data_IF_839199053953
#
_entry.id   IF_839199053953
#
_cell.length_a   1.000
_cell.length_b   1.000
_cell.length_c   1.000
_cell.angle_alpha   90.00
_cell.angle_beta   90.00
_cell.angle_gamma   90.00
#
_symmetry.space_group_name_H-M   'P 1'
#
loop_
_entity.id
_entity.type
_entity.pdbx_description
1 polymer ?
#
# COMPACT_ATOMS: atom_id res chain seq x y z
N UNK A 1 -21.97 -0.18 -5.47
CA UNK A 1 -21.09 0.16 -3.99
C UNK A 1 -19.81 -0.88 -4.42
N UNK A 2 -18.70 0.17 -4.56
CA UNK A 2 -17.42 -0.70 -4.79
C UNK A 2 -16.95 -1.15 -3.14
N UNK A 3 -16.73 -2.14 -2.72
CA UNK A 3 -16.54 -2.82 -1.47
C UNK A 3 -15.20 -2.19 -1.15
N UNK A 4 -14.41 -0.87 -0.85
CA UNK A 4 -13.56 -0.75 -0.62
C UNK A 4 -13.24 -1.91 0.03
N UNK A 5 -11.81 -2.49 -0.03
CA UNK A 5 -10.97 -3.31 1.05
C UNK A 5 -10.33 -2.55 1.82
N UNK A 6 -10.22 -3.18 3.20
CA UNK A 6 -9.40 -2.52 4.22
C UNK A 6 -7.64 -2.18 3.48
N UNK A 7 -7.42 -0.76 3.75
CA UNK A 7 -6.23 -0.32 3.25
C UNK A 7 -5.82 0.07 4.72
N UNK A 8 -4.92 -0.15 4.38
CA UNK A 8 -3.81 0.40 5.88
C UNK A 8 -3.17 1.53 5.64
N UNK A 9 -2.82 2.67 6.72
CA UNK A 9 -2.22 3.67 6.80
C UNK A 9 -0.44 3.41 7.51
N UNK A 10 0.63 4.49 6.84
CA UNK A 10 1.98 4.17 7.56
C UNK A 10 1.90 3.71 8.81
N UNK A 11 1.08 4.52 9.87
CA UNK A 11 0.67 4.05 11.22
C UNK A 11 0.74 2.95 11.41
N UNK A 12 0.22 1.92 10.81
CA UNK A 12 -0.59 0.43 11.03
C UNK A 12 0.76 -0.76 10.59
N UNK A 13 1.71 -0.43 11.02
CA UNK A 13 2.73 -1.27 10.22
C UNK A 13 2.77 -2.73 11.15
N UNK A 14 2.65 -2.55 11.98
CA UNK A 14 2.46 -3.72 13.11
C UNK A 14 1.16 -4.82 12.36
N UNK A 15 0.25 -4.46 12.15
CA UNK A 15 -1.13 -4.98 11.65
C UNK A 15 -1.04 -5.53 10.18
N UNK A 16 0.08 -4.65 9.40
CA UNK A 16 0.75 -5.02 7.99
C UNK A 16 1.48 -6.17 8.11
N UNK A 17 2.24 -6.07 8.78
CA UNK A 17 3.63 -7.26 9.20
C UNK A 17 3.01 -8.59 9.86
N UNK A 18 2.01 -8.29 10.28
CA UNK A 18 1.24 -9.50 10.81
C UNK A 18 0.64 -10.11 9.59
N UNK A 19 -0.51 -9.68 8.99
CA UNK A 19 -1.07 -10.03 7.54
C UNK A 19 -0.06 -10.84 6.63
N UNK A 20 0.96 -9.71 6.54
CA UNK A 20 2.29 -10.76 5.60
C UNK A 20 2.57 -12.11 6.16
N UNK A 21 3.05 -12.34 7.15
CA UNK A 21 3.17 -13.51 7.90
C UNK A 21 1.93 -14.93 7.58
N UNK A 22 0.95 -13.92 7.82
CA UNK A 22 -0.31 -15.02 7.74
C UNK A 22 -0.08 -15.30 5.70
N UNK A 23 0.26 -14.78 5.44
CA UNK A 23 0.34 -15.21 3.67
C UNK A 23 -0.80 -14.02 2.88
N UNK A 24 -1.48 -13.24 3.73
CA UNK A 24 -2.02 -12.45 3.08
C UNK A 24 -1.49 -11.58 1.95
N UNK A 25 -2.31 -10.31 1.54
CA UNK A 25 -1.65 -9.08 0.44
C UNK A 25 -2.57 -7.87 1.28
N UNK A 26 -1.93 -7.32 2.04
CA UNK A 26 -1.86 -5.91 2.57
C UNK A 26 -2.11 -4.67 1.57
N UNK A 27 -3.23 -4.29 1.90
CA UNK A 27 -3.11 -2.58 0.87
C UNK A 27 -3.00 -1.65 1.73
N UNK A 28 -2.11 -0.44 1.27
CA UNK A 28 -1.33 0.89 1.88
C UNK A 28 -2.21 1.49 0.93
N UNK A 29 -2.56 2.91 1.49
CA UNK A 29 -2.25 3.82 1.25
C UNK A 29 -1.45 4.89 2.05
N UNK A 30 -0.73 5.96 0.44
CA UNK A 30 0.23 6.32 0.47
C UNK A 30 -0.11 7.58 0.21
N UNK A 31 0.08 9.12 1.10
CA UNK A 31 -0.29 10.32 0.46
C UNK A 31 1.07 10.46 -0.09
N UNK A 32 2.16 10.01 0.17
CA UNK A 32 3.77 10.53 -0.38
C UNK A 32 4.50 9.44 -0.90
N UNK A 33 5.09 9.55 -2.15
CA UNK A 33 6.16 8.66 -2.45
C UNK A 33 7.20 8.60 -1.60
N UNK A 34 7.00 9.09 -0.65
CA UNK A 34 8.59 9.07 0.42
C UNK A 34 8.60 8.21 1.50
N UNK A 35 7.39 7.82 1.49
CA UNK A 35 6.25 6.92 2.38
C UNK A 35 6.31 5.51 2.35
N UNK A 36 6.71 5.14 1.01
CA UNK A 36 6.61 4.01 0.47
C UNK A 36 8.31 3.72 1.24
N UNK A 37 9.20 4.26 1.18
CA UNK A 37 10.35 3.97 1.88
C UNK A 37 10.21 4.04 3.01
N UNK A 38 9.53 4.79 4.16
CA UNK A 38 9.68 4.57 5.52
C UNK A 38 8.61 3.23 5.77
N UNK A 39 7.31 2.52 4.83
CA UNK A 39 7.08 1.37 4.77
C UNK A 39 7.78 0.15 4.86
N UNK A 40 8.52 0.07 3.59
CA UNK A 40 9.67 -0.74 3.66
C UNK A 40 11.06 -0.84 4.44
N UNK A 41 11.34 0.53 5.30
CA UNK A 41 12.27 0.68 6.52
C UNK A 41 11.76 -0.25 7.54
N UNK A 42 10.67 -0.17 7.49
CA UNK A 42 9.89 -0.37 8.83
C UNK A 42 9.53 -1.65 9.04
N UNK A 43 8.86 -1.99 7.78
CA UNK A 43 8.44 -3.98 7.26
C UNK A 43 10.32 -4.38 7.59
N UNK A 44 11.41 -3.94 7.07
CA UNK A 44 12.75 -4.20 6.92
C UNK A 44 12.90 -5.29 8.69
N UNK A 45 12.30 -3.51 9.54
CA UNK A 45 12.82 -4.18 11.22
C UNK A 45 11.73 -5.00 11.63
N UNK A 46 11.27 -5.66 10.70
CA UNK A 46 9.86 -6.48 11.38
C UNK A 46 10.28 -8.54 10.54
N UNK A 47 11.55 -7.72 9.90
CA UNK A 47 12.06 -9.20 9.17
C UNK A 47 11.86 -9.73 7.97
N UNK A 48 11.18 -8.32 7.04
CA UNK A 48 11.21 -8.52 5.66
C UNK A 48 12.46 -8.01 5.08
N UNK A 49 12.61 -8.22 3.34
CA UNK A 49 13.31 -7.59 2.56
C UNK A 49 12.59 -7.45 1.17
N UNK A 50 12.84 -6.47 0.45
CA UNK A 50 12.73 -6.58 -0.79
C UNK A 50 13.43 -7.34 -1.70
N UNK A 51 12.48 -7.91 -2.74
CA UNK A 51 13.33 -9.08 -3.47
C UNK A 51 14.15 -8.59 -4.28
N UNK A 52 14.97 -9.72 -4.34
CA UNK A 52 16.12 -8.83 -5.80
C UNK A 52 15.52 -8.46 -7.04
N UNK A 53 14.58 -9.69 -7.87
CA UNK A 53 13.88 -9.94 -9.11
C UNK A 53 12.78 -9.33 -8.95
N UNK A 54 12.20 -8.85 -10.03
CA UNK A 54 10.64 -8.28 -9.94
C UNK A 54 10.18 -7.81 -9.03
N UNK A 55 10.62 -7.07 -7.96
CA UNK A 55 10.31 -6.74 -7.06
C UNK A 55 9.14 -5.60 -7.13
N UNK A 56 8.58 -4.99 -7.87
CA UNK A 56 8.06 -3.77 -8.18
C UNK A 56 6.86 -4.32 -9.62
N UNK A 57 6.01 -4.68 -9.32
CA UNK A 57 4.87 -5.08 -10.48
C UNK A 57 3.53 -4.00 -10.63
N UNK A 58 3.96 -3.33 -11.24
CA UNK A 58 2.81 -1.89 -11.82
C UNK A 58 1.66 -2.45 -12.50
N UNK A 59 1.18 -3.69 -12.65
CA UNK A 59 0.44 -3.79 -13.79
C UNK A 59 -0.35 -5.55 -12.78
N UNK A 60 -0.27 -5.54 -11.56
CA UNK A 60 -0.81 -6.69 -10.72
C UNK A 60 -2.06 -6.86 -10.20
N UNK A 61 -2.81 -5.30 -10.48
CA UNK A 61 -4.07 -4.97 -10.18
C UNK A 61 -4.69 -4.23 -11.46
N UNK A 62 -6.03 -4.63 -11.79
CA UNK A 62 -6.34 -3.77 -13.23
C UNK A 62 -6.66 -2.27 -12.60
N UNK A 63 -6.01 -1.43 -13.31
CA UNK A 63 -6.28 0.34 -12.99
C UNK A 63 -7.52 0.37 -13.57
N UNK A 64 -8.28 0.33 -14.38
CA UNK A 64 -9.71 0.02 -14.25
C UNK A 64 -10.74 0.25 -13.46
N UNK A 65 -10.30 -0.80 -12.63
CA UNK A 65 -10.98 -1.09 -11.43
C UNK A 65 -10.75 -0.75 -10.03
N UNK A 66 -9.10 -0.24 -10.69
CA UNK A 66 -8.66 0.47 -9.38
C UNK A 66 -7.53 1.75 -10.02
N UNK A 67 -7.87 2.39 -10.22
CA UNK A 67 -6.84 3.91 -11.25
C UNK A 67 -6.11 4.74 -9.96
N UNK A 68 -6.37 3.93 -8.78
CA UNK A 68 -5.14 4.68 -7.52
C UNK A 68 -4.63 3.62 -7.13
N UNK A 69 -4.04 2.43 -8.11
CA UNK A 69 -3.67 1.73 -7.89
C UNK A 69 -1.92 1.72 -8.06
N UNK A 70 -0.97 2.09 -7.53
CA UNK A 70 0.74 2.36 -8.00
C UNK A 70 1.06 1.09 -8.31
N UNK A 71 1.67 -0.01 -7.31
CA UNK A 71 2.35 -0.76 -7.52
C UNK A 71 2.28 -2.10 -6.52
N UNK A 72 2.49 -3.41 -7.10
CA UNK A 72 2.83 -4.79 -6.03
C UNK A 72 4.08 -4.63 -5.96
N UNK A 73 4.67 -4.82 -4.06
CA UNK A 73 5.89 -5.16 -3.52
C UNK A 73 6.11 -6.14 -3.69
N UNK A 74 7.02 -7.38 -4.15
CA UNK A 74 7.22 -8.17 -3.62
C UNK A 74 8.40 -7.90 -2.60
N UNK A 75 7.91 -8.83 -1.47
CA UNK A 75 9.33 -8.61 -0.38
C UNK A 75 9.11 -10.36 0.12
N UNK A 76 10.54 -10.81 0.84
CA UNK A 76 10.97 -11.84 1.23
C UNK A 76 10.89 -11.80 3.27
N UNK A 77 10.15 -13.23 3.62
CA UNK A 77 10.67 -12.83 5.20
C UNK A 77 11.72 -13.56 5.20
N UNK A 78 12.58 -12.97 5.90
CA UNK A 78 14.14 -13.17 6.25
C UNK A 78 14.14 -14.56 7.26
N UNK A 79 13.12 -15.08 7.93
CA UNK A 79 13.15 -16.27 8.87
C UNK A 79 12.59 -17.44 8.00
N UNK A 80 12.01 -17.18 6.98
CA UNK A 80 11.61 -18.58 6.40
C UNK A 80 11.82 -18.73 5.08
N UNK A 81 12.35 -17.40 4.45
CA UNK A 81 12.59 -17.41 2.47
C UNK A 81 11.00 -17.12 1.95
N UNK A 82 9.72 -17.16 2.86
CA UNK A 82 8.78 -17.09 2.32
C UNK A 82 8.48 -15.62 1.21
N UNK A 83 7.74 -15.80 0.25
CA UNK A 83 7.75 -14.30 -0.64
C UNK A 83 6.50 -14.14 -0.15
N UNK A 84 6.30 -13.30 0.19
CA UNK A 84 5.08 -11.87 0.43
C UNK A 84 5.02 -10.96 -0.36
N UNK A 85 3.25 -10.25 -0.53
CA UNK A 85 3.02 -9.48 -1.63
C UNK A 85 2.48 -8.06 -0.31
N UNK A 86 2.90 -6.76 -0.79
CA UNK A 86 2.53 -5.52 -0.20
C UNK A 86 1.60 -5.02 -1.51
N UNK A 87 0.67 -4.63 -1.16
CA UNK A 87 -0.35 -3.24 -2.64
C UNK A 87 -0.27 -2.00 -2.07
N UNK A 88 0.62 -0.55 -2.99
CA UNK A 88 0.25 0.27 -2.89
C UNK A 88 -0.35 0.89 -3.57
N UNK A 89 -1.31 1.73 -3.06
CA UNK A 89 -2.43 2.69 -3.36
C UNK A 89 -1.98 4.47 -3.39
N UNK A 90 -1.84 5.55 -4.01
CA UNK A 90 -2.34 6.37 -4.22
C UNK A 90 -3.78 6.62 -2.74
N UNK A 91 -3.41 7.59 -2.08
CA UNK A 91 -4.11 7.95 -1.03
C UNK A 91 -5.12 9.00 -1.93
N UNK A 92 -6.51 9.41 -0.88
CA UNK A 92 -7.07 9.87 -1.54
C UNK A 92 -6.56 11.77 -1.74
N UNK A 93 -6.04 12.13 -2.57
CA UNK A 93 -5.90 13.43 -2.76
C UNK A 93 -7.05 13.83 -2.19
N UNK A 94 -7.02 14.79 -0.86
CA UNK A 94 -8.41 15.71 0.04
C UNK A 94 -8.00 17.30 -0.82
N UNK A 95 -7.56 17.02 -1.87
CA UNK A 95 -6.98 18.49 -2.68
C UNK A 95 -8.19 18.95 -3.54
N UNK A 96 -9.44 18.34 -3.24
CA UNK A 96 -10.83 18.65 -3.57
C UNK A 96 -11.80 18.56 -3.12
N UNK A 97 -11.69 19.79 -1.62
CA UNK A 97 -13.63 20.73 -1.34
C UNK A 97 -12.43 22.10 -1.10
N UNK A 98 -11.97 22.67 -2.43
CA UNK A 98 -12.43 23.95 -2.29
C UNK A 98 -13.71 24.09 -1.98
N UNK A 99 -14.48 25.16 -1.13
CA UNK A 99 -15.30 25.44 -0.77
C UNK A 99 -16.20 25.56 -2.12
N UNK A 100 -16.93 25.01 -2.35
CA UNK A 100 -17.87 25.07 -3.29
C UNK A 100 -19.03 26.52 -2.18
N UNK A 101 -18.64 28.15 -2.84
CA UNK A 101 -19.35 29.16 -2.05
C UNK A 101 -20.88 28.68 -2.16
N UNK A 102 -21.65 28.41 -1.36
CA UNK A 102 -23.41 28.11 -1.62
C UNK A 102 -23.40 30.34 -1.33
N UNK A 103 -23.58 30.06 -2.67
CA UNK A 103 -24.60 31.86 -3.06
C UNK A 103 -25.65 31.47 -2.41
N UNK A 104 -25.92 32.20 -1.21
CA UNK A 104 -27.17 32.44 -0.74
C UNK A 104 -27.91 33.30 -1.34
N UNK A 105 -28.19 33.47 -2.12
CA UNK A 105 -29.02 34.86 -3.00
C UNK A 105 -29.65 35.54 -2.18
#
# INVERSE_FOLDING_TARGET
MIKRGFRYQTGEIDEVAKLLKEGNIPEIDIDFEYEIKEVISDLEGFGFEVATDNAYDYDAVDKIEHPDFMFRLKMVEKSTGKICYLDFYEGPNDQEDGYDEIWWG
#
